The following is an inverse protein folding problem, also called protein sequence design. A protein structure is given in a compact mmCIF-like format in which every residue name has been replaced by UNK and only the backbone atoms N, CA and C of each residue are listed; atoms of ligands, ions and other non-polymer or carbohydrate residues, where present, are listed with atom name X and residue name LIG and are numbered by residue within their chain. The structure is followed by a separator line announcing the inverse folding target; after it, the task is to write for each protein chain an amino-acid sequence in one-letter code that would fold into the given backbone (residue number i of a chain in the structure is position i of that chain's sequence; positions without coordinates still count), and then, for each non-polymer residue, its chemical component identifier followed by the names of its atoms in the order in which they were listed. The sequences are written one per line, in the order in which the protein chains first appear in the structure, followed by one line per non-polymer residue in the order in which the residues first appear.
data_IF_036824624736
#
_entry.id   IF_036824624736
#
_cell.length_a   1.000
_cell.length_b   1.000
_cell.length_c   1.000
_cell.angle_alpha   90.00
_cell.angle_beta   90.00
_cell.angle_gamma   90.00
#
_symmetry.space_group_name_H-M   'P 1'
#
loop_
_entity.id
_entity.type
_entity.pdbx_description
1 polymer ?
#
# COMPACT_ATOMS: atom_id res chain seq x y z
N UNK A 1 9.49 -23.85 25.71
CA UNK A 1 8.90 -23.79 24.23
C UNK A 1 8.32 -22.24 24.15
N UNK A 2 9.14 -21.35 23.18
CA UNK A 2 8.50 -20.18 22.82
C UNK A 2 6.68 -19.97 22.58
N UNK A 3 5.99 -19.87 23.01
CA UNK A 3 4.44 -19.69 22.23
C UNK A 3 4.84 -18.98 21.33
N UNK A 4 5.06 -19.93 19.82
CA UNK A 4 4.94 -18.92 18.42
C UNK A 4 3.43 -18.75 18.52
N UNK A 5 2.78 -18.03 19.01
CA UNK A 5 1.37 -17.76 18.87
C UNK A 5 1.39 -16.77 17.20
N UNK A 6 0.54 -17.05 16.60
CA UNK A 6 0.90 -16.29 15.19
C UNK A 6 0.36 -15.00 15.45
N UNK A 7 1.18 -13.86 14.74
CA UNK A 7 1.12 -12.47 15.08
C UNK A 7 -0.18 -12.30 14.28
N UNK A 8 -1.23 -12.04 15.31
CA UNK A 8 -2.69 -11.03 14.88
C UNK A 8 -2.43 -9.91 15.31
N UNK A 9 -3.51 -9.62 13.97
CA UNK A 9 -3.81 -8.25 13.77
C UNK A 9 -4.96 -7.62 13.96
N UNK A 10 -6.06 -7.40 14.34
CA UNK A 10 -7.47 -7.36 14.32
C UNK A 10 -8.30 -8.94 14.29
N UNK A 11 -7.90 -9.28 14.51
CA UNK A 11 -8.71 -11.23 14.92
C UNK A 11 -8.11 -11.79 13.73
N UNK A 12 -6.95 -10.74 12.44
CA UNK A 12 -6.62 -12.26 11.79
C UNK A 12 -5.28 -12.11 11.86
N UNK A 13 -4.47 -13.63 11.17
CA UNK A 13 -3.17 -13.69 11.05
C UNK A 13 -2.77 -12.71 9.81
N UNK A 14 -1.62 -12.65 9.56
CA UNK A 14 -1.30 -11.67 8.62
C UNK A 14 -1.18 -12.87 7.31
N UNK A 15 -1.42 -13.93 7.10
CA UNK A 15 -1.57 -15.14 6.28
C UNK A 15 -2.95 -14.81 5.92
N UNK A 16 -4.26 -14.42 6.51
CA UNK A 16 -5.45 -14.37 6.51
C UNK A 16 -5.61 -13.21 5.92
N UNK A 17 -4.87 -12.06 6.22
CA UNK A 17 -4.84 -10.85 5.73
C UNK A 17 -4.38 -10.68 4.40
N UNK A 18 -3.31 -11.60 3.90
CA UNK A 18 -2.27 -11.50 2.49
C UNK A 18 -3.25 -12.55 1.60
N UNK A 19 -4.53 -12.81 1.96
CA UNK A 19 -5.43 -13.96 0.81
C UNK A 19 -6.06 -12.83 0.61
N UNK A 20 -6.50 -11.25 1.40
CA UNK A 20 -7.55 -10.51 1.41
C UNK A 20 -7.23 -9.68 0.21
N UNK A 21 -6.38 -9.46 -0.95
CA UNK A 21 -5.45 -8.35 -1.29
C UNK A 21 -6.76 -8.41 -2.98
N UNK A 22 -7.44 -7.32 -3.11
CA UNK A 22 -8.42 -6.91 -4.33
C UNK A 22 -7.64 -6.49 -4.90
N UNK A 23 -7.74 -6.52 -6.41
CA UNK A 23 -6.94 -6.21 -8.03
C UNK A 23 -8.06 -4.99 -8.11
N UNK A 24 -7.10 -3.59 -8.50
CA UNK A 24 -8.07 -2.24 -8.53
C UNK A 24 -7.80 -2.63 -10.25
N UNK A 25 -9.37 -2.16 -10.70
CA UNK A 25 -9.71 -2.33 -12.01
C UNK A 25 -8.85 -1.07 -12.91
N UNK A 26 -7.87 -1.25 -13.85
CA UNK A 26 -7.31 -0.37 -14.71
C UNK A 26 -6.33 0.44 -13.93
N UNK A 27 -5.52 -0.15 -12.01
CA UNK A 27 -4.40 0.45 -11.62
C UNK A 27 -4.48 1.55 -11.40
N UNK A 28 -3.46 2.05 -11.39
CA UNK A 28 -3.21 3.89 -11.62
C UNK A 28 -3.39 4.69 -13.06
N UNK A 29 -4.13 4.19 -13.68
CA UNK A 29 -4.12 4.65 -15.23
C UNK A 29 -5.87 5.35 -14.62
N UNK A 30 -7.03 5.08 -13.74
CA UNK A 30 -7.94 6.15 -13.48
C UNK A 30 -8.06 6.10 -12.10
N UNK A 31 -8.94 7.59 -12.09
CA UNK A 31 -8.92 7.83 -10.28
C UNK A 31 -9.86 7.06 -9.86
N UNK A 32 -9.28 6.08 -8.43
CA UNK A 32 -10.38 4.66 -7.92
C UNK A 32 -11.32 5.53 -6.97
N UNK A 33 -12.32 6.50 -7.39
CA UNK A 33 -13.11 7.19 -6.75
C UNK A 33 -13.39 6.01 -5.66
N UNK A 34 -14.10 4.41 -5.59
CA UNK A 34 -14.67 3.50 -4.69
C UNK A 34 -13.37 3.24 -3.58
N UNK A 35 -12.51 3.72 -3.98
CA UNK A 35 -11.84 3.43 -2.40
C UNK A 35 -11.68 4.66 -1.63
N UNK A 36 -12.18 5.42 -2.19
CA UNK A 36 -12.36 7.38 -1.40
C UNK A 36 -13.00 6.62 0.11
N UNK A 37 -12.58 7.43 1.12
CA UNK A 37 -12.49 7.16 2.77
C UNK A 37 -12.35 5.66 3.08
N UNK A 38 -11.74 4.47 2.45
CA UNK A 38 -11.41 3.43 2.49
C UNK A 38 -9.88 3.14 3.33
N UNK A 39 -9.34 2.94 4.37
CA UNK A 39 -8.22 2.61 4.54
C UNK A 39 -7.43 1.28 4.62
N UNK A 40 -6.08 1.25 4.79
CA UNK A 40 -5.66 0.21 4.36
C UNK A 40 -4.32 -0.01 3.39
N UNK A 41 -4.02 -0.94 2.92
CA UNK A 41 -2.80 -1.27 2.24
C UNK A 41 -3.06 -1.27 0.48
N UNK A 42 -1.74 -0.64 -0.30
CA UNK A 42 -1.84 -0.83 -1.12
C UNK A 42 -0.47 -1.69 -1.77
N UNK A 43 -0.46 -2.46 -2.62
CA UNK A 43 0.59 -3.20 -2.93
C UNK A 43 0.80 -2.82 -4.70
N UNK A 44 1.93 -2.38 -5.76
CA UNK A 44 2.29 -2.41 -7.00
C UNK A 44 3.05 -3.33 -7.57
N UNK A 45 2.51 -3.80 -8.50
CA UNK A 45 2.99 -5.26 -9.12
C UNK A 45 3.66 -5.08 -10.59
N UNK A 46 4.58 -5.44 -10.74
CA UNK A 46 5.41 -5.45 -11.98
C UNK A 46 4.96 -7.00 -12.59
N UNK A 47 4.55 -7.68 -13.44
CA UNK A 47 3.83 -8.66 -13.45
C UNK A 47 3.72 -9.34 -12.53
N UNK A 48 4.02 -10.60 -12.01
CA UNK A 48 4.32 -11.52 -11.44
C UNK A 48 4.65 -11.22 -9.65
N UNK A 49 5.74 -9.72 -10.14
CA UNK A 49 6.29 -9.79 -8.44
C UNK A 49 5.70 -8.21 -7.67
N UNK A 50 5.60 -8.24 -6.34
CA UNK A 50 5.36 -7.16 -5.59
C UNK A 50 6.43 -6.18 -5.51
N UNK A 51 6.53 -5.15 -6.01
CA UNK A 51 7.67 -4.00 -6.30
C UNK A 51 7.23 -2.72 -5.26
N UNK A 52 6.11 -2.49 -4.99
CA UNK A 52 6.05 -1.83 -3.82
C UNK A 52 5.20 -2.08 -2.70
N UNK A 53 5.08 -2.00 -1.41
CA UNK A 53 3.90 -1.72 -0.42
C UNK A 53 3.70 -0.66 0.33
N UNK A 54 2.86 0.03 0.48
CA UNK A 54 2.08 1.06 0.88
C UNK A 54 1.41 1.34 1.65
N UNK A 55 0.95 2.55 2.55
CA UNK A 55 -0.62 2.67 3.32
C UNK A 55 -1.05 3.79 2.45
N UNK A 56 -2.46 3.59 2.75
CA UNK A 56 -3.71 4.84 2.53
C UNK A 56 -4.95 5.02 3.74
N UNK A 57 -4.25 5.44 4.64
CA UNK A 57 -4.45 5.87 5.90
C UNK A 57 -4.90 7.43 6.01
N UNK A 58 -4.54 8.30 5.07
CA UNK A 58 -4.52 9.75 5.40
C UNK A 58 -5.95 9.89 5.71
N UNK A 59 -6.35 10.67 6.30
CA UNK A 59 -7.80 11.56 6.81
C UNK A 59 -7.50 12.35 5.62
N UNK A 60 -9.21 11.98 4.96
CA UNK A 60 -9.76 13.23 4.09
C UNK A 60 -9.48 12.37 2.30
N UNK A 61 -9.16 11.19 2.26
CA UNK A 61 -9.05 10.16 1.16
C UNK A 61 -8.50 9.00 1.16
N UNK A 62 -7.86 8.71 2.24
CA UNK A 62 -7.52 7.25 2.15
C UNK A 62 -6.30 6.45 0.98
N UNK A 63 -6.78 5.54 0.49
CA UNK A 63 -6.38 4.47 -0.65
C UNK A 63 -6.53 5.21 -1.94
N UNK A 64 -7.70 6.08 -2.09
CA UNK A 64 -7.84 6.95 -3.31
C UNK A 64 -6.80 7.70 -3.54
N UNK A 65 -7.01 8.92 -2.52
CA UNK A 65 -5.89 9.94 -2.42
C UNK A 65 -4.16 9.34 -2.47
N UNK A 66 -4.23 8.60 -1.71
CA UNK A 66 -2.84 7.63 -2.19
C UNK A 66 -2.42 6.92 -3.29
N UNK A 67 -3.32 6.45 -3.94
CA UNK A 67 -2.94 6.49 -5.30
C UNK A 67 -3.04 7.19 -6.62
N UNK A 68 -3.79 8.06 -6.52
CA UNK A 68 -3.91 9.30 -6.87
C UNK A 68 -2.64 10.39 -6.70
N UNK A 69 -2.10 10.40 -5.54
CA UNK A 69 -0.64 11.25 -5.71
C UNK A 69 0.48 10.22 -6.53
N UNK A 70 0.26 9.20 -7.26
CA UNK A 70 1.11 8.51 -8.42
C UNK A 70 1.38 9.30 -9.40
N UNK A 71 0.00 9.79 -9.36
CA UNK A 71 -0.87 10.08 -10.94
C UNK A 71 -0.10 11.92 -11.32
N UNK A 72 -0.34 12.36 -10.01
CA UNK A 72 0.02 14.00 -10.12
C UNK A 72 1.12 14.86 -10.75
N UNK A 73 1.38 15.50 -11.69
CA UNK A 73 2.40 16.16 -11.85
C UNK A 73 3.16 16.30 -10.88
N UNK A 74 2.58 16.95 -9.61
CA UNK A 74 3.19 17.71 -8.68
C UNK A 74 4.47 16.62 -7.47
N UNK A 75 5.24 17.00 -7.29
CA UNK A 75 6.75 16.29 -6.60
C UNK A 75 6.23 15.74 -5.16
N UNK A 76 4.97 16.25 -4.75
CA UNK A 76 4.41 15.70 -3.21
C UNK A 76 4.56 14.35 -2.63
N UNK A 77 4.17 13.77 -3.74
CA UNK A 77 4.32 11.75 -3.97
C UNK A 77 5.47 11.41 -4.57
N UNK A 78 5.96 12.15 -4.98
CA UNK A 78 7.37 12.01 -5.80
C UNK A 78 9.00 12.17 -4.83
N UNK A 79 8.81 12.38 -3.51
CA UNK A 79 9.76 12.80 -2.67
C UNK A 79 10.56 11.40 -2.36
N UNK A 80 10.08 10.03 -2.21
CA UNK A 80 10.32 8.68 -1.89
C UNK A 80 10.83 8.36 -3.06
N UNK A 81 11.82 7.16 -2.97
CA UNK A 81 12.48 6.24 -4.34
C UNK A 81 11.17 5.56 -4.55
N UNK A 82 10.03 4.94 -4.40
CA UNK A 82 9.06 4.45 -4.81
C UNK A 82 8.26 4.87 -5.46
N UNK A 83 7.53 6.25 -4.89
CA UNK A 83 6.98 7.24 -5.70
C UNK A 83 7.65 7.47 -6.73
N UNK A 84 9.13 7.30 -7.37
CA UNK A 84 9.52 7.89 -8.50
C UNK A 84 9.83 6.94 -9.58
N UNK A 85 9.94 5.67 -8.64
CA UNK A 85 9.98 4.39 -9.54
C UNK A 85 8.32 4.20 -10.05
N UNK A 86 7.23 4.14 -9.61
CA UNK A 86 6.28 3.86 -9.72
C UNK A 86 5.45 5.19 -10.65
N UNK A 87 5.73 5.87 -10.48
CA UNK A 87 5.68 7.34 -11.62
C UNK A 87 6.01 6.70 -13.28
N UNK A 88 7.68 6.70 -13.13
CA UNK A 88 8.27 5.85 -14.31
C UNK A 88 8.06 5.33 -14.82
N UNK A 89 6.79 4.22 -14.10
CA UNK A 89 6.63 2.44 -14.79
C UNK A 89 5.07 2.32 -14.96
N UNK A 90 4.04 3.67 -14.37
CA UNK A 90 2.55 4.27 -14.75
C UNK A 90 1.85 2.83 -15.61
N UNK A 91 2.75 2.70 -17.10
CA UNK A 91 1.59 2.05 -17.69
C UNK A 91 2.07 0.71 -17.52
N UNK A 92 2.59 -0.06 -17.29
CA UNK A 92 3.25 -1.42 -16.83
C UNK A 92 2.95 -1.79 -15.65
N UNK A 93 2.23 -0.97 -14.37
CA UNK A 93 1.90 -1.62 -12.89
C UNK A 93 0.62 -2.00 -12.82
N UNK A 94 0.32 -3.16 -11.99
CA UNK A 94 -0.58 -3.71 -11.31
C UNK A 94 -1.02 -2.80 -9.92
N UNK A 95 -2.10 -2.67 -9.44
CA UNK A 95 -2.39 -2.28 -8.49
C UNK A 95 -3.25 -3.38 -7.50
N UNK A 96 -3.01 -3.94 -6.48
CA UNK A 96 -4.14 -4.36 -5.34
C UNK A 96 -3.84 -3.57 -4.07
N UNK A 97 -5.63 -3.54 -3.50
CA UNK A 97 -5.24 -2.86 -2.08
C UNK A 97 -5.93 -4.03 -1.28
N UNK A 98 -5.35 -3.94 0.10
CA UNK A 98 -5.99 -4.21 1.20
C UNK A 98 -6.90 -3.68 1.95
N UNK A 99 -8.17 -3.48 1.68
CA UNK A 99 -8.90 -2.63 2.79
C UNK A 99 -9.24 -3.14 3.74
N UNK A 100 -8.60 -2.69 5.19
CA UNK A 100 -8.93 -2.86 6.53
C UNK A 100 -10.20 -2.00 7.38
N UNK A 101 -10.95 -1.04 6.66
CA UNK A 101 -11.54 -0.54 7.30
C UNK A 101 -11.66 0.80 6.96
N UNK A 102 -12.59 2.11 7.45
CA UNK A 102 -12.77 3.17 6.69
C UNK A 102 -11.85 4.12 7.16
N UNK A 103 -12.39 5.53 6.73
CA UNK A 103 -11.77 7.05 7.23
C UNK A 103 -11.40 6.68 8.81
N UNK A 104 -12.18 6.43 9.60
CA UNK A 104 -11.42 6.25 11.08
C UNK A 104 -10.51 4.92 11.90
N UNK A 105 -10.28 3.80 10.92
CA UNK A 105 -9.90 3.03 11.55
C UNK A 105 -8.37 2.51 10.59
N UNK A 106 -7.92 3.60 10.99
CA UNK A 106 -5.90 3.59 9.95
C UNK A 106 -5.44 2.47 10.77
N UNK A 107 -6.09 2.01 11.93
CA UNK A 107 -4.64 1.22 13.04
C UNK A 107 -4.51 0.01 12.13
N UNK A 108 -5.19 -1.21 11.90
CA UNK A 108 -4.98 -1.95 11.42
C UNK A 108 -4.16 -1.94 10.04
N UNK A 109 -4.20 -1.46 9.44
CA UNK A 109 -4.03 -0.85 7.93
C UNK A 109 -2.06 -0.42 8.43
N UNK A 110 -1.87 0.25 9.24
CA UNK A 110 -0.35 0.59 9.99
C UNK A 110 0.17 -0.90 10.44
N UNK A 111 -0.44 -1.67 11.51
CA UNK A 111 -0.14 -2.84 12.26
C UNK A 111 0.88 -3.32 10.95
N UNK A 112 -0.22 -3.96 10.10
CA UNK A 112 0.07 -4.56 8.46
C UNK A 112 0.88 -4.60 7.55
N UNK A 113 1.22 -2.89 7.36
CA UNK A 113 2.73 -2.49 6.29
C UNK A 113 3.93 -3.44 6.89
N UNK A 114 4.08 -3.76 8.02
CA UNK A 114 5.56 -4.10 8.27
C UNK A 114 5.71 -5.61 8.07
N UNK A 115 4.82 -6.53 8.80
CA UNK A 115 4.54 -7.78 8.41
C UNK A 115 4.47 -8.50 6.90
N UNK A 116 3.44 -7.49 5.93
CA UNK A 116 3.37 -7.40 4.22
C UNK A 116 4.52 -7.11 4.04
N UNK A 117 5.55 -5.84 3.93
CA UNK A 117 6.74 -5.95 3.33
C UNK A 117 7.66 -7.14 4.18
N UNK A 118 8.35 -7.51 4.99
CA UNK A 118 8.39 -8.66 5.21
C UNK A 118 8.17 -9.89 4.50
N UNK A 119 7.03 -10.44 4.24
CA UNK A 119 6.30 -11.12 3.65
C UNK A 119 6.64 -10.84 1.72
N UNK A 120 6.15 -10.29 1.76
CA UNK A 120 6.39 -9.92 0.23
C UNK A 120 7.94 -10.06 -0.56
N UNK A 121 8.84 -8.80 0.30
CA UNK A 121 9.86 -8.27 0.00
C UNK A 121 10.19 -7.53 -1.16
N UNK A 122 9.22 -6.37 -1.16
CA UNK A 122 8.69 -5.56 -1.95
C UNK A 122 10.44 -4.94 -2.78
N UNK A 123 11.30 -5.17 -3.56
CA UNK A 123 12.42 -4.09 -4.49
C UNK A 123 12.21 -2.60 -3.86
N UNK A 124 11.11 -1.91 -4.07
CA UNK A 124 10.98 -0.34 -4.13
C UNK A 124 10.74 -0.38 -2.41
N UNK A 125 10.11 -0.76 -1.65
CA UNK A 125 10.14 -0.43 -0.39
C UNK A 125 11.05 -0.65 0.58
N UNK A 126 11.41 0.16 1.13
CA UNK A 126 12.74 0.48 1.84
C UNK A 126 11.92 0.96 3.49
N UNK A 127 12.17 -0.22 4.38
CA UNK A 127 11.32 -0.04 5.70
C UNK A 127 11.81 1.41 6.45
N UNK A 128 12.95 1.94 6.51
CA UNK A 128 13.62 2.54 6.89
C UNK A 128 13.86 3.53 6.38
N UNK A 129 13.70 4.29 4.82
CA UNK A 129 13.90 5.17 4.02
C UNK A 129 13.95 6.62 4.89
N UNK A 130 14.96 7.39 5.02
CA UNK A 130 14.77 8.84 6.20
C UNK A 130 13.85 9.32 4.67
N UNK A 131 12.90 10.43 5.34
CA UNK A 131 12.40 11.40 4.72
C UNK A 131 13.70 12.37 4.07
N UNK A 132 13.76 12.25 2.59
CA UNK A 132 14.62 13.30 2.68
C UNK A 132 14.03 14.91 2.01
N UNK A 133 14.48 15.26 3.82
CA UNK A 133 14.17 16.37 3.50
C UNK A 133 14.78 17.70 2.35
N UNK A 134 13.64 18.43 2.08
CA UNK A 134 14.06 19.10 0.53
C UNK A 134 14.46 20.23 1.55
#
# INVERSE_FOLDING_TARGET
MKNDSPLLVDGKTVEEWDRSWIKVPHGLKHHQRDLRDKVGLYRINLGHRTVAIGTGTDKGGGLAKRLSDFRRKSPSGRNHYAGRLIYEHLDRLEVDVLITGGRYEPETGRQLRTPMIRRHRPDWTVLNAPYMRK
#
